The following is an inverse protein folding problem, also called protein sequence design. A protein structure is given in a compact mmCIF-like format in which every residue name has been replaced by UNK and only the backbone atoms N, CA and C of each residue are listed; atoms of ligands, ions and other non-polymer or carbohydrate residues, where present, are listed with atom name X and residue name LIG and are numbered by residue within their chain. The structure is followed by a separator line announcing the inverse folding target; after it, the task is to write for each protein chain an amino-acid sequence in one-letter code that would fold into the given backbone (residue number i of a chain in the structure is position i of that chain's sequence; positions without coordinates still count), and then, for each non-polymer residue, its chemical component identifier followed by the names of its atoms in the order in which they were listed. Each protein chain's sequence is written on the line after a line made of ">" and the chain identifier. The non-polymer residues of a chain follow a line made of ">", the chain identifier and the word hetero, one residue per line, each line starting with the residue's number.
data_IF_843179926566
#
_entry.id   IF_843179926566
#
_cell.length_a   1.000
_cell.length_b   1.000
_cell.length_c   1.000
_cell.angle_alpha   90.00
_cell.angle_beta   90.00
_cell.angle_gamma   90.00
#
_symmetry.space_group_name_H-M   'P 1'
#
loop_
_entity.id
_entity.type
_entity.pdbx_description
1 polymer ?
#
# COMPACT_ATOMS: atom_id res chain seq x y z
N UNK A 1 -0.84 -17.61 -9.71
CA UNK A 1 -1.65 -16.71 -10.64
C UNK A 1 -1.18 -15.19 -10.66
N UNK A 2 -1.28 -14.30 -11.51
CA UNK A 2 -1.05 -12.95 -11.66
C UNK A 2 -2.29 -12.54 -10.84
N UNK A 3 -2.45 -11.91 -9.20
CA UNK A 3 -3.41 -11.18 -8.74
C UNK A 3 -3.73 -9.79 -9.16
N UNK A 4 -2.34 -8.79 -9.51
CA UNK A 4 -2.36 -7.51 -10.00
C UNK A 4 -1.37 -7.98 -11.47
N UNK A 5 -1.93 -7.12 -12.19
CA UNK A 5 -1.22 -7.08 -13.71
C UNK A 5 -0.76 -5.63 -14.07
N UNK A 6 -0.46 -5.00 -14.54
CA UNK A 6 0.00 -4.16 -14.87
C UNK A 6 1.02 -3.50 -16.13
N UNK A 7 0.39 -3.14 -16.96
CA UNK A 7 1.47 -3.44 -18.42
C UNK A 7 1.13 -1.69 -19.32
N UNK A 8 2.48 -1.50 -19.48
CA UNK A 8 2.82 -0.01 -20.28
C UNK A 8 1.74 1.11 -19.82
N UNK A 9 1.52 1.03 -18.43
CA UNK A 9 0.85 2.16 -17.73
C UNK A 9 1.39 3.72 -17.76
N UNK A 10 0.70 4.17 -18.52
CA UNK A 10 0.35 5.45 -18.84
C UNK A 10 -0.24 6.64 -17.59
N UNK A 11 -0.22 7.27 -17.47
CA UNK A 11 -1.21 7.76 -15.58
C UNK A 11 -0.44 9.32 -15.37
N UNK A 12 -0.89 9.98 -14.61
CA UNK A 12 -1.22 11.44 -14.44
C UNK A 12 -1.86 12.01 -13.48
N UNK A 13 -1.25 13.44 -14.09
CA UNK A 13 -2.75 14.36 -13.17
C UNK A 13 -3.54 15.61 -13.57
N UNK A 14 -4.52 15.65 -14.43
CA UNK A 14 -5.20 16.75 -15.42
C UNK A 14 -4.36 16.45 -16.51
N UNK A 15 -3.52 17.39 -17.23
CA UNK A 15 -2.83 17.31 -18.64
C UNK A 15 -1.10 16.72 -18.19
N UNK A 16 -1.16 17.22 -17.22
CA UNK A 16 0.54 16.34 -16.57
C UNK A 16 0.88 14.61 -16.76
N UNK A 17 1.59 14.10 -17.96
CA UNK A 17 1.64 12.69 -17.43
C UNK A 17 2.87 12.66 -16.52
N UNK A 18 2.48 11.71 -15.51
CA UNK A 18 3.92 11.29 -14.32
C UNK A 18 4.72 9.76 -14.91
N UNK A 19 3.97 9.13 -15.33
CA UNK A 19 4.11 7.53 -15.80
C UNK A 19 3.63 7.22 -17.32
N UNK A 20 5.35 6.91 -17.90
CA UNK A 20 5.64 6.50 -19.14
C UNK A 20 5.80 5.36 -19.27
N UNK A 21 4.83 4.32 -19.39
CA UNK A 21 4.97 2.81 -19.84
C UNK A 21 5.44 1.83 -18.55
N UNK A 22 4.77 2.04 -17.24
CA UNK A 22 5.37 1.59 -16.33
C UNK A 22 4.34 0.00 -16.12
N UNK A 23 5.63 -0.94 -15.87
CA UNK A 23 5.07 -2.28 -15.69
C UNK A 23 5.61 -2.99 -14.05
N UNK A 24 4.37 -3.55 -14.09
CA UNK A 24 4.49 -4.48 -12.36
C UNK A 24 3.90 -5.63 -12.28
N UNK A 25 3.77 -6.55 -11.72
CA UNK A 25 2.80 -7.54 -11.12
C UNK A 25 2.99 -8.47 -9.88
N UNK A 26 1.87 -8.85 -9.27
CA UNK A 26 1.61 -9.16 -8.40
C UNK A 26 1.09 -10.42 -8.39
N UNK A 27 1.79 -11.39 -7.29
CA UNK A 27 1.27 -12.81 -7.52
C UNK A 27 -0.02 -12.90 -6.03
N UNK A 28 -0.52 -13.85 -5.99
CA UNK A 28 -1.43 -13.93 -5.05
C UNK A 28 -0.42 -14.28 -3.71
N UNK A 29 -0.69 -13.65 -2.53
CA UNK A 29 0.08 -13.95 -1.03
C UNK A 29 1.45 -13.27 -1.39
N UNK A 30 1.85 -12.66 -2.38
CA UNK A 30 3.07 -12.32 -2.73
C UNK A 30 3.45 -10.62 -1.56
N UNK A 31 4.64 -10.24 -1.18
CA UNK A 31 4.96 -9.17 -1.31
C UNK A 31 5.62 -8.20 -1.87
N UNK A 32 5.05 -7.59 -2.66
CA UNK A 32 5.65 -6.55 -3.35
C UNK A 32 5.98 -4.95 -2.89
N UNK A 33 7.66 -4.82 -3.14
CA UNK A 33 7.94 -3.18 -3.21
C UNK A 33 8.22 -2.16 -4.45
N UNK A 34 7.50 -0.97 -4.37
CA UNK A 34 8.06 0.32 -5.56
C UNK A 34 8.51 1.11 -4.54
N UNK A 35 10.04 0.72 -5.14
CA UNK A 35 10.98 1.89 -4.79
C UNK A 35 11.52 2.79 -5.28
N UNK A 36 12.10 3.92 -4.85
CA UNK A 36 12.74 4.88 -6.02
C UNK A 36 12.97 6.37 -5.21
N UNK A 37 13.90 7.66 -6.09
CA UNK A 37 13.72 8.44 -5.37
C UNK A 37 12.78 9.35 -5.41
N UNK A 38 12.18 10.34 -4.67
CA UNK A 38 11.02 11.20 -4.10
C UNK A 38 10.81 11.92 -6.34
N UNK A 39 9.79 12.02 -6.37
CA UNK A 39 9.21 12.58 -7.85
C UNK A 39 9.15 11.06 -8.48
N UNK A 40 9.49 9.86 -8.53
CA UNK A 40 9.86 8.84 -9.58
C UNK A 40 8.47 8.42 -10.16
N UNK A 41 7.27 8.77 -9.59
CA UNK A 41 6.26 8.14 -10.02
C UNK A 41 5.62 7.28 -9.31
N UNK A 42 6.19 6.63 -7.90
CA UNK A 42 5.57 5.67 -6.98
C UNK A 42 4.23 5.88 -6.78
N UNK A 43 4.16 6.80 -5.72
CA UNK A 43 2.61 7.02 -5.52
C UNK A 43 1.40 7.28 -6.52
N UNK A 44 2.25 7.92 -7.74
CA UNK A 44 1.45 8.02 -9.08
C UNK A 44 0.72 6.42 -9.23
N UNK A 45 1.83 5.43 -9.47
CA UNK A 45 1.54 3.96 -10.23
C UNK A 45 0.39 3.51 -8.99
N UNK A 46 0.72 3.64 -8.00
CA UNK A 46 -0.23 3.07 -6.63
C UNK A 46 -1.75 3.94 -7.10
N UNK A 47 -1.57 5.00 -7.35
CA UNK A 47 -2.83 6.08 -7.26
C UNK A 47 -3.94 5.96 -8.80
N UNK A 48 -2.99 5.28 -9.53
CA UNK A 48 -3.41 5.11 -11.07
C UNK A 48 -4.55 3.27 -11.00
N UNK A 49 -3.59 2.49 -10.19
CA UNK A 49 -3.93 1.13 -9.64
C UNK A 49 -5.49 1.53 -9.31
N UNK A 50 -6.00 2.23 -8.13
CA UNK A 50 -6.98 2.89 -6.96
C UNK A 50 -7.73 3.68 -7.79
N UNK A 51 -7.54 4.12 -9.32
CA UNK A 51 -8.33 5.08 -9.85
C UNK A 51 -8.28 6.44 -9.30
N UNK A 52 -7.33 6.98 -8.31
CA UNK A 52 -7.37 8.28 -7.97
C UNK A 52 -6.05 9.02 -8.88
N UNK A 53 -5.34 8.59 -9.54
CA UNK A 53 -4.72 9.24 -10.94
C UNK A 53 -4.80 8.83 -12.09
N UNK A 54 -5.17 9.90 -13.04
CA UNK A 54 -5.58 9.70 -14.30
C UNK A 54 -5.09 8.72 -15.12
N UNK A 55 -5.69 7.68 -15.76
CA UNK A 55 -5.11 6.76 -16.26
C UNK A 55 -5.17 7.17 -18.27
N UNK A 56 -4.30 7.81 -18.45
CA UNK A 56 -3.79 7.36 -19.80
C UNK A 56 -3.09 6.83 -21.02
N UNK A 57 -3.27 5.62 -20.53
CA UNK A 57 -2.78 4.51 -21.55
C UNK A 57 -2.45 3.22 -20.52
N UNK A 58 -2.17 2.21 -21.21
CA UNK A 58 -1.69 0.67 -20.72
C UNK A 58 -2.83 0.11 -20.01
N UNK A 59 -2.75 -0.99 -19.49
CA UNK A 59 -3.89 -2.06 -18.90
C UNK A 59 -3.50 -2.36 -17.31
N UNK A 60 -4.17 -2.26 -16.53
CA UNK A 60 -4.48 -2.51 -15.05
C UNK A 60 -5.78 -3.33 -15.22
N UNK A 61 -5.27 -4.73 -14.76
CA UNK A 61 -6.02 -5.94 -14.33
C UNK A 61 -6.13 -6.30 -13.06
N UNK A 62 -7.03 -7.00 -12.08
CA UNK A 62 -6.82 -7.15 -10.61
C UNK A 62 -8.18 -8.39 -10.72
N UNK A 63 -7.11 -9.71 -10.46
CA UNK A 63 -8.11 -11.19 -10.43
C UNK A 63 -8.78 -11.10 -11.77
N UNK A 64 -8.13 -10.81 -12.62
CA UNK A 64 -8.22 -11.20 -14.25
C UNK A 64 -9.34 -10.14 -15.00
N UNK A 65 -10.03 -9.42 -14.38
CA UNK A 65 -10.81 -8.26 -14.58
C UNK A 65 -10.19 -6.94 -15.11
N UNK A 66 -10.31 -6.17 -15.85
CA UNK A 66 -10.21 -5.16 -16.24
C UNK A 66 -10.67 -3.93 -15.07
N UNK A 67 -9.73 -3.17 -14.59
CA UNK A 67 -10.15 -2.26 -13.75
C UNK A 67 -9.35 -0.82 -14.09
N UNK A 68 -8.60 -0.49 -15.15
CA UNK A 68 -7.73 0.55 -15.73
C UNK A 68 -9.16 1.86 -15.57
N UNK A 69 -9.05 2.78 -15.59
CA UNK A 69 -9.50 3.86 -15.45
C UNK A 69 -10.75 3.60 -14.28
N UNK A 70 -10.87 3.03 -13.90
CA UNK A 70 -12.29 2.94 -13.02
C UNK A 70 -12.36 3.68 -11.81
N UNK A 71 -13.61 4.28 -11.42
CA UNK A 71 -13.71 4.65 -10.27
C UNK A 71 -13.08 4.37 -8.78
N UNK A 72 -12.73 5.05 -7.80
CA UNK A 72 -12.19 4.07 -6.96
C UNK A 72 -13.12 3.44 -5.46
N UNK A 73 -14.10 3.30 -5.70
CA UNK A 73 -15.09 2.51 -5.00
C UNK A 73 -15.40 1.44 -5.80
N UNK A 74 -15.27 1.22 -7.22
CA UNK A 74 -15.84 0.38 -7.92
C UNK A 74 -14.18 -0.56 -7.75
N UNK A 75 -13.36 -0.13 -7.14
CA UNK A 75 -11.78 -1.02 -7.30
C UNK A 75 -11.76 -1.45 -5.76
N UNK A 76 -12.18 -0.42 -4.79
CA UNK A 76 -12.30 -1.26 -3.22
C UNK A 76 -13.16 -2.04 -3.45
N UNK A 77 -15.18 -2.03 -4.30
CA UNK A 77 -15.65 -3.14 -3.68
C UNK A 77 -14.86 -4.48 -4.67
N UNK A 78 -14.08 -4.58 -5.09
CA UNK A 78 -13.27 -5.47 -6.07
C UNK A 78 -12.39 -6.66 -5.09
N UNK A 79 -12.09 -5.82 -3.65
CA UNK A 79 -11.38 -6.38 -2.89
C UNK A 79 -9.66 -5.28 -2.69
N UNK A 80 -9.75 -4.36 -3.34
CA UNK A 80 -8.32 -3.41 -3.09
C UNK A 80 -8.80 -2.99 -1.75
N UNK A 81 -7.73 -3.41 -0.83
CA UNK A 81 -7.32 -2.46 0.03
C UNK A 81 -6.61 -1.25 -0.01
N UNK A 82 -6.57 0.01 0.39
CA UNK A 82 -5.87 1.41 -0.11
C UNK A 82 -5.41 2.13 1.46
N UNK A 83 -4.55 2.28 1.45
CA UNK A 83 -3.84 3.22 2.87
C UNK A 83 -2.77 3.76 2.56
N UNK A 84 -3.55 5.42 2.25
CA UNK A 84 -2.71 6.60 1.88
C UNK A 84 -1.40 6.86 2.30
N UNK A 85 -0.92 7.61 1.96
CA UNK A 85 0.15 7.97 3.08
C UNK A 85 -0.10 9.37 4.05
N UNK A 86 -1.11 10.37 3.74
CA UNK A 86 -1.39 11.27 4.64
C UNK A 86 -2.83 11.05 4.52
N UNK A 87 -3.95 12.07 5.42
CA UNK A 87 -4.98 12.09 5.49
C UNK A 87 -5.66 10.67 5.84
N UNK A 88 -4.91 9.77 6.46
CA UNK A 88 -5.36 8.43 6.23
C UNK A 88 -6.48 7.72 7.29
N UNK A 89 -6.87 8.83 8.47
CA UNK A 89 -7.79 8.86 9.68
C UNK A 89 -8.87 9.57 9.74
N UNK A 90 -9.79 9.37 10.20
CA UNK A 90 -10.71 10.61 10.83
C UNK A 90 -10.74 10.58 11.59
N UNK A 91 -9.98 11.76 12.29
CA UNK A 91 -9.34 12.77 13.17
C UNK A 91 -10.72 12.73 14.45
N UNK A 92 -11.16 13.27 13.93
CA UNK A 92 -12.37 13.38 15.00
C UNK A 92 -13.08 12.37 15.59
N UNK A 93 -13.24 11.53 15.04
CA UNK A 93 -13.82 10.11 15.08
C UNK A 93 -13.10 9.53 15.83
N UNK A 94 -13.89 8.35 16.60
CA UNK A 94 -13.21 7.46 17.74
C UNK A 94 -11.89 6.54 16.95
N UNK A 95 -11.46 5.62 17.79
CA UNK A 95 -10.94 4.45 17.02
C UNK A 95 -12.02 3.60 16.68
N UNK A 96 -12.83 3.01 17.40
CA UNK A 96 -14.25 2.09 17.35
C UNK A 96 -14.79 2.72 15.58
N UNK A 97 -15.36 3.90 15.69
CA UNK A 97 -15.83 4.65 14.81
C UNK A 97 -15.14 4.59 13.75
N UNK A 98 -13.42 4.98 13.57
CA UNK A 98 -12.91 4.72 12.21
C UNK A 98 -12.95 3.20 11.79
N UNK A 99 -12.82 2.63 12.76
CA UNK A 99 -13.23 0.92 12.40
C UNK A 99 -13.75 0.37 11.34
N UNK A 100 -15.45 0.75 12.33
CA UNK A 100 -16.72 0.81 12.17
C UNK A 100 -17.22 1.37 10.30
N UNK A 101 -16.79 2.67 10.26
CA UNK A 101 -16.46 2.91 8.95
C UNK A 101 -15.68 2.25 7.71
N UNK A 102 -14.50 1.28 8.13
CA UNK A 102 -13.36 0.44 7.54
C UNK A 102 -14.38 -0.86 6.69
N UNK A 103 -16.03 -0.70 7.48
CA UNK A 103 -16.79 -2.15 7.54
C UNK A 103 -17.99 -1.33 6.41
N UNK A 104 -18.27 -0.60 5.90
CA UNK A 104 -18.89 0.59 4.53
C UNK A 104 -19.65 -0.69 3.52
N UNK A 105 -18.60 -1.81 3.18
CA UNK A 105 -18.94 -2.39 2.20
C UNK A 105 -19.64 -3.77 3.01
N UNK A 106 -19.64 -4.29 4.17
CA UNK A 106 -20.32 -4.98 4.84
C UNK A 106 -21.74 -4.48 5.31
N UNK A 107 -22.04 -3.46 5.50
CA UNK A 107 -22.84 -2.76 6.20
C UNK A 107 -23.04 -2.43 7.57
N UNK A 108 -22.54 -3.43 8.63
CA UNK A 108 -22.14 -3.36 10.13
C UNK A 108 -20.64 -3.71 10.12
N UNK A 109 -20.08 -3.21 11.21
CA UNK A 109 -18.66 -4.12 11.50
C UNK A 109 -19.04 -5.65 12.52
N UNK A 110 -18.92 -6.77 11.52
CA UNK A 110 -19.05 -7.37 12.49
C UNK A 110 -17.79 -8.22 13.56
N UNK A 111 -18.27 -8.46 14.59
CA UNK A 111 -17.57 -8.85 15.74
C UNK A 111 -16.32 -9.50 15.58
N UNK A 112 -16.08 -10.48 14.46
CA UNK A 112 -14.93 -11.69 14.14
C UNK A 112 -14.23 -10.57 13.31
N UNK A 113 -14.86 -9.62 12.35
CA UNK A 113 -13.08 -8.94 11.54
C UNK A 113 -12.87 -7.97 12.65
N UNK A 114 -13.53 -7.56 13.32
CA UNK A 114 -13.25 -6.28 14.46
C UNK A 114 -12.34 -7.44 15.49
N UNK A 115 -12.33 -8.50 15.67
CA UNK A 115 -11.39 -9.15 16.82
C UNK A 115 -10.24 -9.65 15.84
N UNK A 116 -9.93 -9.90 14.78
CA UNK A 116 -8.73 -10.59 13.96
C UNK A 116 -7.88 -8.72 13.76
N UNK A 117 -8.58 -7.82 13.20
CA UNK A 117 -7.75 -6.57 13.12
C UNK A 117 -7.45 -5.96 14.49
N UNK A 118 -8.02 -5.83 15.73
CA UNK A 118 -7.14 -5.84 17.11
C UNK A 118 -6.42 -6.78 17.31
N UNK A 119 -6.43 -8.58 16.94
CA UNK A 119 -5.22 -8.88 17.47
C UNK A 119 -3.98 -8.74 16.32
N UNK A 120 -3.83 -7.83 15.39
CA UNK A 120 -2.83 -7.65 14.82
C UNK A 120 -2.74 -6.42 15.44
N UNK A 121 -3.67 -5.19 15.62
CA UNK A 121 -3.13 -4.19 16.27
C UNK A 121 -3.56 -3.74 17.81
N UNK A 122 -3.01 -4.79 18.49
CA UNK A 122 -3.25 -4.34 20.29
C UNK A 122 -4.24 -3.12 20.63
N UNK A 123 -3.04 -2.39 20.36
CA UNK A 123 -2.95 -1.24 21.30
C UNK A 123 -4.59 -0.35 20.81
N UNK A 124 -5.09 -0.37 19.51
CA UNK A 124 -6.11 -0.49 19.37
C UNK A 124 -7.44 -0.52 19.74
N UNK A 125 -7.50 -1.48 20.78
CA UNK A 125 -8.34 -2.23 21.54
C UNK A 125 -8.14 -1.59 22.80
N UNK A 126 -7.17 -1.55 22.84
CA UNK A 126 -6.96 -0.62 24.19
C UNK A 126 -7.82 0.17 24.71
N UNK A 127 -8.18 1.53 23.61
CA UNK A 127 -8.42 2.66 23.21
C UNK A 127 -9.09 3.09 22.45
N UNK A 128 -10.71 2.27 22.66
CA UNK A 128 -11.83 2.10 21.01
C UNK A 128 -12.57 3.90 21.68
N UNK A 129 -12.46 4.37 22.33
CA UNK A 129 -13.28 5.61 22.81
C UNK A 129 -12.25 6.77 22.71
N UNK A 130 -10.66 6.78 22.03
CA UNK A 130 -10.10 7.85 21.70
C UNK A 130 -10.13 8.49 20.40
N UNK A 131 -10.18 9.67 20.36
CA UNK A 131 -10.22 10.15 18.99
C UNK A 131 -9.19 10.02 18.33
N UNK A 132 -9.26 9.67 16.89
CA UNK A 132 -8.14 9.16 16.43
C UNK A 132 -7.04 10.10 15.90
N UNK A 133 -7.51 11.58 16.08
CA UNK A 133 -6.77 13.03 16.15
C UNK A 133 -5.78 12.67 17.37
N UNK A 134 -5.84 12.10 18.00
CA UNK A 134 -4.74 12.33 20.03
C UNK A 134 -3.99 11.01 19.36
N UNK A 135 -4.16 9.80 18.58
CA UNK A 135 -3.11 9.02 18.27
C UNK A 135 -1.69 9.75 18.08
N UNK A 136 -0.96 8.68 18.24
CA UNK A 136 0.53 8.93 17.61
C UNK A 136 0.73 8.65 16.53
N UNK A 137 1.52 9.39 15.71
CA UNK A 137 1.51 9.38 14.05
C UNK A 137 1.14 7.79 13.54
N UNK A 138 2.40 6.94 14.17
CA UNK A 138 2.71 5.36 14.14
C UNK A 138 1.44 4.63 14.22
N UNK A 139 0.56 5.51 15.41
CA UNK A 139 -0.97 4.44 15.85
C UNK A 139 -2.06 4.39 15.41
N UNK A 140 -1.67 6.02 14.61
CA UNK A 140 -2.94 6.59 13.34
C UNK A 140 -2.74 5.73 12.27
N UNK A 141 -1.39 5.40 11.85
CA UNK A 141 -0.90 4.58 10.65
C UNK A 141 -1.74 3.03 10.83
N UNK A 142 -1.25 2.17 12.26
CA UNK A 142 -1.89 1.37 12.50
C UNK A 142 -3.54 0.89 12.20
N UNK A 143 -4.41 2.29 12.80
CA UNK A 143 -5.52 2.38 12.91
C UNK A 143 -5.92 2.62 11.00
N UNK A 144 -5.55 3.18 10.06
CA UNK A 144 -5.39 3.12 8.83
C UNK A 144 -5.57 1.71 8.30
N UNK A 145 -4.59 1.16 8.58
CA UNK A 145 -4.08 -0.46 7.84
C UNK A 145 -5.41 -1.30 8.75
N UNK A 146 -5.50 -1.43 9.95
CA UNK A 146 -6.62 -1.51 10.98
C UNK A 146 -8.35 -1.38 9.77
N UNK A 147 -8.26 -0.60 9.32
CA UNK A 147 -9.74 0.20 8.66
C UNK A 147 -9.60 -0.73 7.16
N UNK A 148 -8.49 -0.63 6.83
CA UNK A 148 -8.48 -1.16 5.27
C UNK A 148 -8.60 -2.63 5.32
N UNK A 149 -7.94 -3.31 6.55
CA UNK A 149 -8.06 -4.90 6.52
C UNK A 149 -9.75 -5.18 6.78
N UNK A 150 -10.43 -4.49 7.50
CA UNK A 150 -11.98 -5.30 7.48
C UNK A 150 -12.57 -5.63 6.59
N UNK A 151 -12.90 -5.30 5.50
CA UNK A 151 -13.27 -6.27 4.54
C UNK A 151 -12.61 -7.39 4.03
N UNK A 152 -11.42 -7.78 4.85
CA UNK A 152 -10.79 -8.84 4.18
C UNK A 152 -10.40 -9.21 2.82
N UNK A 153 -9.16 -7.79 2.46
CA UNK A 153 -9.58 -7.33 0.93
C UNK A 153 -8.10 -8.71 0.60
N UNK A 154 -7.84 -9.35 -0.68
CA UNK A 154 -6.64 -10.54 -0.70
C UNK A 154 -5.61 -9.55 -1.41
N UNK A 155 -5.35 -7.78 -1.67
CA UNK A 155 -4.85 -7.43 -2.19
C UNK A 155 -4.61 -5.72 -1.32
N UNK A 156 -3.72 -5.62 -0.76
CA UNK A 156 -3.56 -4.42 0.34
C UNK A 156 -2.09 -3.48 -0.29
N UNK A 157 -2.71 -2.14 -0.31
CA UNK A 157 -1.89 -1.01 -1.26
C UNK A 157 -1.68 -0.34 0.18
N UNK A 158 -0.23 -0.10 0.25
CA UNK A 158 0.16 0.80 1.38
C UNK A 158 1.73 1.70 0.87
N UNK A 159 0.73 3.25 0.35
CA UNK A 159 1.60 3.95 -0.02
C UNK A 159 2.29 5.16 1.22
N UNK A 160 4.13 4.74 1.11
CA UNK A 160 4.82 5.35 2.34
C UNK A 160 4.38 5.33 3.63
N UNK A 161 3.48 4.21 4.18
CA UNK A 161 3.40 3.85 5.75
C UNK A 161 4.39 4.35 6.61
N UNK A 162 5.57 4.09 6.12
CA UNK A 162 6.52 4.24 7.19
C UNK A 162 7.08 5.94 7.04
N UNK A 163 6.45 6.64 6.52
CA UNK A 163 7.16 8.06 6.20
C UNK A 163 6.34 8.90 7.49
N UNK A 164 7.73 9.80 7.99
CA UNK A 164 7.93 10.54 8.94
C UNK A 164 7.47 9.81 10.73
N UNK A 165 7.73 8.55 10.51
CA UNK A 165 8.31 7.59 11.61
C UNK A 165 9.54 7.47 12.18
N UNK A 166 9.70 7.56 13.60
CA UNK A 166 11.24 7.35 13.98
C UNK A 166 11.48 6.09 13.52
N UNK A 167 12.89 5.77 13.65
CA UNK A 167 13.67 4.82 13.20
C UNK A 167 12.91 3.28 13.93
N UNK A 168 12.86 3.26 14.77
CA UNK A 168 12.11 2.01 15.94
C UNK A 168 11.04 2.05 15.55
N UNK A 169 9.94 2.72 15.47
CA UNK A 169 8.55 2.69 14.78
C UNK A 169 8.50 2.26 13.60
N UNK A 170 9.65 2.63 12.50
CA UNK A 170 9.74 2.06 11.12
C UNK A 170 9.90 0.33 11.44
N UNK A 171 10.76 -0.18 12.07
CA UNK A 171 10.70 -1.34 11.94
C UNK A 171 9.21 -2.28 12.47
N UNK A 172 8.75 -1.75 13.57
CA UNK A 172 7.91 -1.84 14.53
C UNK A 172 6.25 -1.92 13.19
N UNK A 173 6.07 -0.94 12.61
CA UNK A 173 5.76 -0.96 10.98
C UNK A 173 5.54 -2.09 9.91
N UNK A 174 7.03 -1.89 9.86
CA UNK A 174 7.19 -3.29 8.63
C UNK A 174 6.49 -4.88 9.34
N UNK A 175 7.05 -4.67 10.48
CA UNK A 175 6.30 -6.26 11.43
C UNK A 175 5.09 -6.63 11.20
N UNK A 176 4.48 -5.11 11.56
CA UNK A 176 3.00 -5.77 10.83
C UNK A 176 2.41 -5.82 10.05
N UNK A 177 3.08 -5.49 9.37
CA UNK A 177 3.25 -5.77 7.66
C UNK A 177 3.27 -7.03 7.27
N UNK A 178 4.25 -7.50 7.84
CA UNK A 178 4.97 -9.04 7.12
C UNK A 178 3.69 -10.35 7.65
N UNK A 179 3.45 -9.82 9.07
CA UNK A 179 2.00 -10.30 9.63
C UNK A 179 1.12 -10.77 9.12
N UNK A 180 0.72 -9.35 8.52
CA UNK A 180 -0.74 -8.83 7.48
C UNK A 180 -0.10 -10.19 6.26
N UNK A 181 1.13 -9.85 5.42
CA UNK A 181 1.15 -10.82 4.10
C UNK A 181 1.63 -12.46 4.72
N UNK A 182 2.09 -13.26 5.83
CA UNK A 182 2.06 -14.09 6.30
C UNK A 182 0.72 -14.71 6.62
N UNK A 183 0.00 -13.91 7.02
CA UNK A 183 -1.59 -14.47 7.40
C UNK A 183 -2.37 -14.46 5.64
N UNK A 184 -1.89 -14.63 4.69
CA UNK A 184 -2.27 -14.30 3.36
C UNK A 184 -2.86 -13.25 2.43
N UNK A 185 -2.19 -11.77 3.01
CA UNK A 185 -2.64 -10.76 2.46
C UNK A 185 -1.78 -10.59 1.28
N UNK A 186 -2.34 -9.98 0.36
CA UNK A 186 -1.29 -9.84 -1.07
C UNK A 186 -0.59 -8.40 -0.67
N UNK A 187 0.61 -7.87 -0.88
CA UNK A 187 0.71 -6.73 -0.61
C UNK A 187 1.53 -5.96 -1.26
N UNK A 188 1.37 -4.49 -1.89
CA UNK A 188 2.07 -3.88 -2.59
C UNK A 188 2.24 -2.26 -1.85
N UNK A 189 3.68 -2.31 -1.74
CA UNK A 189 4.03 -1.36 -0.54
C UNK A 189 4.37 -0.33 -1.82
N UNK A 190 4.46 0.52 -1.51
CA UNK A 190 5.44 2.14 -2.02
C UNK A 190 5.98 2.73 -1.31
N UNK A 191 7.68 2.43 -0.92
CA UNK A 191 8.58 2.98 0.12
C UNK A 191 9.48 4.05 -0.47
N UNK A 192 9.98 4.88 0.57
CA UNK A 192 11.57 5.75 0.23
C UNK A 192 12.10 5.10 0.78
N UNK A 193 11.99 4.62 2.06
CA UNK A 193 13.17 3.77 3.09
C UNK A 193 13.44 2.12 2.40
N UNK A 194 13.95 2.70 0.79
CA UNK A 194 13.80 1.71 0.36
C UNK A 194 14.94 0.03 0.24
N UNK A 195 15.87 0.05 1.39
CA UNK A 195 16.79 -0.38 1.91
C UNK A 195 16.15 -1.78 2.87
N UNK A 196 14.63 -1.11 3.74
CA UNK A 196 14.18 -1.99 4.61
C UNK A 196 12.78 -2.77 3.39
N UNK A 197 12.16 -1.59 2.65
CA UNK A 197 11.43 -2.55 1.85
C UNK A 197 11.74 -3.82 1.34
N UNK A 198 13.13 -3.41 0.87
CA UNK A 198 13.93 -4.47 -0.51
C UNK A 198 14.31 -5.82 0.53
N UNK A 199 14.41 -5.51 1.73
CA UNK A 199 15.05 -6.60 2.70
C UNK A 199 13.43 -7.51 3.22
N UNK A 200 12.34 -6.81 3.07
CA UNK A 200 11.15 -7.76 3.28
C UNK A 200 10.55 -8.19 2.26
N UNK A 201 10.59 -7.31 0.91
CA UNK A 201 10.01 -8.08 -0.24
C UNK A 201 10.13 -9.21 -1.11
N UNK A 202 9.63 -10.32 -1.46
CA UNK A 202 9.99 -11.15 -2.21
C UNK A 202 10.40 -10.59 -3.68
N UNK A 203 9.55 -9.39 -4.29
CA UNK A 203 10.02 -8.79 -5.18
C UNK A 203 9.90 -7.09 -5.05
N UNK A 204 10.88 -6.78 -6.12
CA UNK A 204 11.08 -5.03 -5.56
C UNK A 204 10.72 -4.35 -6.93
N UNK A 205 10.65 -3.41 -7.48
CA UNK A 205 10.51 -2.42 -8.53
C UNK A 205 11.45 -1.23 -8.12
N UNK A 206 12.22 -0.88 -8.62
CA UNK A 206 12.78 0.77 -8.92
C UNK A 206 11.94 1.06 -10.23
N UNK A 207 11.42 2.41 -9.35
CA UNK A 207 11.22 3.39 -10.65
C UNK A 207 11.89 4.65 -10.44
N UNK A 208 11.86 5.39 -11.94
CA UNK A 208 12.34 6.53 -11.74
C UNK A 208 12.36 7.39 -12.79
N UNK A 209 11.99 8.64 -12.72
CA UNK A 209 11.12 9.50 -14.04
C UNK A 209 10.15 8.98 -14.67
N UNK A 210 9.39 8.16 -14.12
CA UNK A 210 8.17 7.59 -14.48
C UNK A 210 7.98 5.97 -15.16
N UNK A 211 9.12 5.74 -14.81
CA UNK A 211 9.08 4.14 -16.06
C UNK A 211 10.16 3.26 -14.46
N UNK A 212 10.02 2.00 -15.26
CA UNK A 212 11.09 1.14 -14.24
C UNK A 212 12.40 0.96 -14.54
N UNK A 213 13.33 1.14 -14.18
CA UNK A 213 14.42 0.63 -14.13
C UNK A 213 15.34 -0.45 -13.47
N UNK A 214 14.75 -0.77 -12.64
CA UNK A 214 15.24 -2.72 -12.32
C UNK A 214 13.43 -3.20 -11.84
N UNK A 215 13.75 -4.20 -11.65
CA UNK A 215 12.64 -5.56 -11.22
C UNK A 215 13.26 -6.95 -11.02
N UNK A 216 13.17 -6.85 -9.93
CA UNK A 216 14.22 -8.53 -9.39
C UNK A 216 13.56 -8.79 -8.36
N UNK A 217 13.80 -9.76 -7.75
CA UNK A 217 14.18 -10.19 -6.20
C UNK A 217 14.37 -8.93 -5.11
N UNK A 218 13.85 -8.89 -3.96
CA UNK A 218 14.25 -7.82 -3.29
C UNK A 218 15.58 -7.75 -3.02
N UNK A 219 15.84 -9.05 -2.18
CA UNK A 219 17.60 -9.36 -2.43
C UNK A 219 18.21 -9.44 -2.63
N UNK A 220 18.02 -9.75 -4.59
CA UNK A 220 18.51 -9.55 -5.25
C UNK A 220 19.23 -8.17 -5.90
N UNK A 221 18.19 -6.79 -5.76
CA UNK A 221 18.01 -5.95 -6.09
C UNK A 221 18.90 -4.99 -4.67
N UNK A 222 19.21 -6.11 -3.52
CA UNK A 222 19.81 -5.20 -2.35
C UNK A 222 21.36 -5.59 -2.52
N UNK A 223 21.40 -6.21 -3.59
CA UNK A 223 22.76 -7.27 -3.50
C UNK A 223 23.59 -6.20 -4.92
N UNK A 224 22.59 -5.80 -5.85
CA UNK A 224 23.27 -5.01 -7.07
C UNK A 224 23.80 -3.78 -6.62
N UNK A 225 25.19 -3.34 -7.58
CA UNK A 225 25.98 -2.33 -7.06
C UNK A 225 25.64 -1.29 -7.50
N UNK A 226 24.39 -1.02 -8.83
CA UNK A 226 23.96 0.09 -9.40
C UNK A 226 22.87 0.45 -8.46
N UNK A 227 22.04 -0.64 -8.34
CA UNK A 227 20.54 -0.20 -7.54
C UNK A 227 21.32 0.43 -5.95
N UNK A 228 22.19 -0.35 -5.32
CA UNK A 228 22.73 0.52 -4.20
C UNK A 228 23.48 1.99 -4.62
N UNK A 229 24.32 2.08 -5.99
CA UNK A 229 25.43 3.01 -5.87
C UNK A 229 23.91 4.68 -6.22
N UNK A 230 22.65 4.01 -7.02
CA UNK A 230 22.08 5.21 -7.41
C UNK A 230 20.46 5.65 -6.50
N UNK A 231 20.26 4.32 -5.82
CA UNK A 231 18.68 4.53 -5.02
C UNK A 231 19.08 4.01 -3.94
N UNK A 232 19.99 3.17 -3.11
CA UNK A 232 19.59 3.03 -2.11
C UNK A 232 20.65 4.06 -1.04
N UNK A 233 21.64 4.77 -1.82
CA UNK A 233 22.25 5.65 -0.86
C UNK A 233 23.69 4.99 -0.45
N UNK A 234 24.85 4.86 -1.25
CA UNK A 234 25.61 3.55 -0.66
C UNK A 234 26.49 3.72 0.33
#
# INVERSE_FOLDING_TARGET
>A
MSLLEVRDLEAGYGDLQVLFGVDLHVEEGEYVAIVGPNGAGKSTAMKAVVGLAAHMGGEITFDGEDIAGLPPQNIIERGVGYVPQSDNVFPTLTVEENLTIGAYLLGDLPDERREVVLEQFPILGERPDQRAGNLSGGQQQMLAMARALIPDPPLLLLDEPSAGLAPDLVEEMFDHIDRINERGVTVLIVEQNAKTALRRCDRGYVLAQGENRYADEGDALLSDPEVRQQFLGG
#
